data_IF_939401782859
#
_entry.id   IF_939401782859
#
_cell.length_a   1.000
_cell.length_b   1.000
_cell.length_c   1.000
_cell.angle_alpha   90.00
_cell.angle_beta   90.00
_cell.angle_gamma   90.00
#
_symmetry.space_group_name_H-M   'P 1'
#
loop_
_entity.id
_entity.type
_entity.pdbx_description
1 polymer ?
#
# COMPACT_ATOMS: atom_id res chain seq x y z
N UNK A 1 -13.74 11.16 16.78
CA UNK A 1 -14.09 11.16 14.87
C UNK A 1 -13.71 12.90 14.54
N UNK A 2 -14.13 14.13 15.38
CA UNK A 2 -14.35 15.01 14.93
C UNK A 2 -12.56 16.19 14.16
N UNK A 3 -11.48 15.18 15.06
CA UNK A 3 -9.85 15.80 14.49
C UNK A 3 -10.32 15.08 13.32
N UNK A 4 -10.55 13.51 13.30
CA UNK A 4 -10.31 12.95 11.91
C UNK A 4 -10.92 13.61 10.61
N UNK A 5 -11.66 14.20 10.65
CA UNK A 5 -12.63 14.82 9.51
C UNK A 5 -11.51 16.42 9.16
N UNK A 6 -10.78 16.92 9.80
CA UNK A 6 -9.80 17.94 9.57
C UNK A 6 -8.62 16.85 8.85
N UNK A 7 -7.62 17.41 7.70
CA UNK A 7 -7.39 17.21 6.61
C UNK A 7 -5.81 17.37 7.44
N UNK A 8 -5.32 18.08 7.71
CA UNK A 8 -4.19 18.63 8.19
C UNK A 8 -4.02 17.49 9.75
N UNK A 9 -5.02 17.31 10.04
CA UNK A 9 -4.88 16.56 11.22
C UNK A 9 -4.22 14.79 10.66
N UNK A 10 -4.91 14.59 9.69
CA UNK A 10 -4.95 13.33 8.88
C UNK A 10 -3.22 13.68 8.47
N UNK A 11 -2.54 14.67 7.95
CA UNK A 11 -1.33 14.71 7.32
C UNK A 11 -0.17 14.92 8.96
N UNK A 12 -0.51 15.60 9.69
CA UNK A 12 0.17 15.32 10.68
C UNK A 12 0.77 13.97 11.66
N UNK A 13 -1.15 12.78 11.58
CA UNK A 13 -0.92 11.42 11.74
C UNK A 13 0.09 10.94 10.83
N UNK A 14 -0.19 10.77 9.48
CA UNK A 14 0.75 10.16 8.60
C UNK A 14 2.26 11.11 8.26
N UNK A 15 2.31 12.16 8.63
CA UNK A 15 3.94 12.04 8.99
C UNK A 15 4.97 11.68 10.20
N UNK A 16 4.05 11.04 11.48
CA UNK A 16 4.77 10.60 12.07
C UNK A 16 4.93 9.23 11.82
N UNK A 17 3.87 8.57 11.17
CA UNK A 17 3.29 6.59 10.21
C UNK A 17 4.37 6.69 9.24
N UNK A 18 4.82 7.85 8.61
CA UNK A 18 5.50 7.33 7.33
C UNK A 18 6.77 8.13 7.29
N UNK A 19 7.87 7.57 8.45
CA UNK A 19 8.83 8.80 8.74
C UNK A 19 10.01 7.74 7.83
N UNK A 20 10.66 9.23 6.70
CA UNK A 20 11.32 9.14 6.06
C UNK A 20 12.49 8.68 6.57
N UNK A 21 12.89 7.99 6.12
CA UNK A 21 14.71 7.03 6.11
C UNK A 21 15.72 7.85 6.62
N UNK A 22 15.69 8.70 6.45
CA UNK A 22 16.82 9.69 6.59
C UNK A 22 16.71 9.92 8.47
N UNK A 23 15.77 10.10 8.50
CA UNK A 23 15.57 9.75 10.40
C UNK A 23 15.94 8.94 11.13
N UNK A 24 16.03 7.88 11.10
CA UNK A 24 16.55 6.89 11.70
C UNK A 24 18.30 6.87 11.06
N UNK A 25 18.48 7.13 9.15
CA UNK A 25 19.68 6.62 9.61
C UNK A 25 20.67 7.73 8.97
N UNK A 26 20.18 8.52 9.91
CA UNK A 26 21.51 10.05 10.06
C UNK A 26 21.75 9.94 11.87
N UNK A 27 22.85 9.58 12.14
CA UNK A 27 23.00 9.13 13.70
C UNK A 27 22.53 10.30 14.54
N UNK A 28 23.24 12.11 14.00
CA UNK A 28 23.11 13.14 14.40
C UNK A 28 20.94 13.30 14.78
N UNK A 29 20.35 12.63 14.31
CA UNK A 29 18.82 12.49 14.04
C UNK A 29 18.31 12.07 15.25
N UNK A 30 18.90 11.15 15.80
CA UNK A 30 18.66 9.73 16.80
C UNK A 30 17.75 10.35 17.82
N UNK A 31 17.72 11.61 18.28
CA UNK A 31 16.40 12.29 19.63
C UNK A 31 15.50 12.66 18.70
N UNK A 32 15.25 13.18 17.38
CA UNK A 32 14.15 13.25 16.68
C UNK A 32 13.68 11.58 16.53
N UNK A 33 14.37 10.89 15.86
CA UNK A 33 14.09 9.25 15.92
C UNK A 33 13.14 9.05 17.19
N UNK A 34 14.19 9.25 18.15
CA UNK A 34 13.29 8.32 19.33
C UNK A 34 11.69 9.10 19.74
N UNK A 35 11.76 10.56 19.12
CA UNK A 35 10.47 11.41 19.79
C UNK A 35 9.59 11.06 18.74
N UNK A 36 9.92 10.92 17.97
CA UNK A 36 8.87 9.94 16.67
C UNK A 36 8.38 8.95 17.18
N UNK A 37 8.97 8.22 17.16
CA UNK A 37 8.73 7.20 18.00
C UNK A 37 7.48 6.98 19.44
N UNK A 38 8.01 7.36 19.94
CA UNK A 38 7.40 7.57 21.27
C UNK A 38 5.76 8.34 21.07
N UNK A 39 5.34 9.81 20.02
CA UNK A 39 4.58 10.07 19.15
C UNK A 39 3.89 8.94 18.72
N UNK A 40 4.28 8.33 17.74
CA UNK A 40 3.69 7.42 17.32
C UNK A 40 2.95 6.15 18.22
N UNK A 41 3.33 6.08 19.12
CA UNK A 41 2.64 4.88 20.27
C UNK A 41 1.73 5.96 21.20
N UNK A 42 1.92 6.78 20.99
CA UNK A 42 0.81 7.93 21.79
C UNK A 42 -0.41 8.13 20.84
N UNK A 43 -0.05 8.28 19.51
CA UNK A 43 -0.93 8.34 18.55
C UNK A 43 -1.69 7.12 18.36
N UNK A 44 -1.18 6.08 18.25
CA UNK A 44 -1.79 4.34 18.26
C UNK A 44 -2.63 3.98 19.60
N UNK A 45 -2.38 4.56 20.77
CA UNK A 45 -3.29 4.94 21.74
C UNK A 45 -4.38 5.72 21.80
N UNK A 46 -4.28 6.57 21.08
CA UNK A 46 -4.98 7.87 21.52
C UNK A 46 -5.88 6.88 20.13
N UNK A 47 -6.20 6.62 18.91
CA UNK A 47 -6.65 6.07 17.95
C UNK A 47 -7.82 5.02 18.34
N UNK A 48 -7.07 4.29 19.36
CA UNK A 48 -7.63 3.01 20.14
C UNK A 48 -8.76 3.88 21.01
N UNK A 49 -8.20 4.77 21.90
CA UNK A 49 -9.39 5.45 22.69
C UNK A 49 -10.41 5.81 21.95
N UNK A 50 -10.04 6.37 21.08
CA UNK A 50 -11.15 7.13 19.32
C UNK A 50 -12.18 6.07 19.65
N UNK A 51 -11.73 4.75 18.71
CA UNK A 51 -12.47 3.80 18.82
C UNK A 51 -13.44 3.05 19.24
N UNK A 52 -12.49 2.81 20.81
CA UNK A 52 -13.60 2.44 21.77
C UNK A 52 -14.40 2.85 22.36
N UNK A 53 -14.56 4.82 22.18
CA UNK A 53 -15.54 5.83 22.99
C UNK A 53 -16.51 5.43 21.34
N UNK A 54 -16.54 5.28 20.62
CA UNK A 54 -17.28 5.27 19.59
C UNK A 54 -17.67 3.65 18.85
N UNK A 55 -17.47 2.45 19.39
CA UNK A 55 -17.55 1.33 19.26
C UNK A 55 -18.76 0.61 18.50
N UNK A 56 -19.74 2.01 19.59
CA UNK A 56 -21.59 1.12 19.06
C UNK A 56 -21.63 2.42 17.59
N UNK A 57 -21.05 2.68 16.99
CA UNK A 57 -21.14 3.65 15.58
C UNK A 57 -20.37 2.57 14.16
N UNK A 58 -19.75 1.55 15.33
CA UNK A 58 -18.86 0.34 13.51
C UNK A 58 -19.62 -0.56 13.02
N UNK A 59 -19.91 0.31 12.09
CA UNK A 59 -21.20 -1.00 10.85
C UNK A 59 -20.04 -1.65 10.57
N UNK A 60 -20.70 -3.06 10.44
CA UNK A 60 -20.33 -4.05 9.76
C UNK A 60 -20.27 -4.26 8.43
N UNK A 61 -19.56 -3.28 8.05
CA UNK A 61 -19.20 -3.41 6.16
C UNK A 61 -17.63 -3.70 5.31
N UNK A 62 -17.82 -3.42 4.32
CA UNK A 62 -16.22 -4.08 4.10
C UNK A 62 -14.99 -3.53 4.27
N UNK A 63 -14.93 -1.68 4.47
CA UNK A 63 -14.56 -1.30 5.16
C UNK A 63 -13.64 -1.80 6.43
N UNK A 64 -14.79 -1.90 7.58
CA UNK A 64 -14.55 -2.71 8.60
C UNK A 64 -14.00 -4.24 8.43
N UNK A 65 -14.64 -5.01 7.75
CA UNK A 65 -13.83 -6.27 7.24
C UNK A 65 -12.54 -6.41 7.22
N UNK A 66 -11.94 -5.81 5.71
CA UNK A 66 -10.90 -5.26 5.17
C UNK A 66 -10.00 -5.10 6.25
N UNK A 67 -9.97 -4.01 7.42
CA UNK A 67 -9.36 -3.30 8.47
C UNK A 67 -9.34 -4.61 9.78
N UNK A 68 -9.86 -5.91 9.89
CA UNK A 68 -10.14 -6.88 10.17
C UNK A 68 -9.18 -7.70 9.98
N UNK A 69 -9.19 -8.15 8.48
CA UNK A 69 -8.39 -8.91 7.78
C UNK A 69 -6.66 -7.89 8.17
N UNK A 70 -6.58 -6.90 7.60
CA UNK A 70 -4.71 -6.29 7.77
C UNK A 70 -4.97 -6.28 9.64
N UNK A 71 -5.49 -6.24 10.48
CA UNK A 71 -5.53 -6.51 11.73
C UNK A 71 -4.81 -7.87 12.00
N UNK A 72 -5.75 -8.96 11.66
CA UNK A 72 -5.61 -10.22 11.68
C UNK A 72 -3.95 -10.71 11.12
N UNK A 73 -3.72 -10.03 10.12
CA UNK A 73 -2.33 -10.35 9.43
C UNK A 73 -1.19 -9.18 10.37
N UNK A 74 -1.39 -8.40 10.71
CA UNK A 74 -0.32 -7.71 11.57
C UNK A 74 -0.56 -8.40 12.62
N UNK A 75 -1.35 -8.98 13.48
CA UNK A 75 -1.27 -9.70 14.84
C UNK A 75 -0.84 -11.36 14.75
N UNK A 76 -0.63 -11.71 13.39
CA UNK A 76 -0.22 -13.10 12.57
C UNK A 76 1.12 -13.21 12.75
N UNK A 77 1.68 -11.71 12.37
CA UNK A 77 3.17 -11.64 12.06
C UNK A 77 4.44 -12.09 13.09
N UNK A 78 3.76 -11.55 14.44
CA UNK A 78 4.28 -11.93 15.86
C UNK A 78 4.45 -13.33 15.97
N UNK A 79 3.06 -13.92 15.93
CA UNK A 79 2.33 -15.43 16.11
C UNK A 79 3.21 -15.90 15.62
N UNK A 80 3.35 -15.69 14.29
CA UNK A 80 4.07 -17.01 13.26
C UNK A 80 5.46 -16.76 13.38
N UNK A 81 6.05 -15.60 14.00
CA UNK A 81 7.84 -15.30 14.50
C UNK A 81 7.75 -16.40 15.26
N UNK A 82 6.91 -16.31 17.02
CA UNK A 82 7.18 -16.61 17.88
C UNK A 82 7.09 -18.63 17.67
N UNK A 83 5.99 -19.27 16.77
CA UNK A 83 6.05 -20.30 16.57
C UNK A 83 7.20 -21.20 16.12
N UNK A 84 7.56 -19.92 14.68
CA UNK A 84 8.35 -20.50 14.11
C UNK A 84 10.31 -19.95 14.67
N UNK A 85 10.13 -19.76 16.03
CA UNK A 85 11.83 -19.73 16.83
C UNK A 85 12.44 -18.40 16.19
N UNK A 86 11.57 -17.40 15.57
CA UNK A 86 11.84 -16.33 15.09
C UNK A 86 11.91 -15.06 16.29
N UNK A 87 12.88 -13.98 16.47
CA UNK A 87 12.80 -12.82 17.16
C UNK A 87 11.74 -12.00 16.85
N UNK A 88 10.46 -11.48 18.10
CA UNK A 88 9.80 -10.22 17.93
C UNK A 88 10.79 -9.23 18.18
N UNK A 89 11.99 -8.84 17.62
CA UNK A 89 13.07 -7.97 17.97
C UNK A 89 12.18 -5.97 17.01
N UNK A 90 11.02 -6.49 16.01
CA UNK A 90 10.57 -5.24 15.15
C UNK A 90 8.64 -5.09 15.72
N UNK A 91 9.22 -4.84 17.23
CA UNK A 91 7.93 -4.43 18.09
C UNK A 91 7.48 -2.99 17.31
N UNK A 92 8.72 -1.85 17.20
CA UNK A 92 8.13 -0.55 16.14
C UNK A 92 7.44 -0.77 14.56
N UNK A 93 8.08 -1.72 14.03
CA UNK A 93 7.11 -1.78 12.88
C UNK A 93 5.61 -2.48 13.48
N UNK A 94 5.61 -3.43 13.72
CA UNK A 94 4.45 -4.12 14.17
C UNK A 94 3.21 -2.61 14.63
N UNK A 95 3.63 -1.85 15.07
CA UNK A 95 2.93 -0.51 16.18
C UNK A 95 3.07 0.45 15.15
N UNK A 96 4.03 0.98 14.01
CA UNK A 96 3.39 1.68 12.87
C UNK A 96 2.49 0.80 12.05
N UNK A 97 2.60 0.06 11.67
CA UNK A 97 1.40 -1.23 10.59
C UNK A 97 -0.11 -0.94 11.41
N UNK A 98 -0.05 -0.96 12.25
CA UNK A 98 -1.33 -1.39 13.32
C UNK A 98 -1.76 0.34 13.74
N UNK A 99 -0.82 1.58 13.72
CA UNK A 99 -1.24 2.89 13.74
C UNK A 99 -1.76 3.02 12.44
N UNK A 100 -1.02 3.16 11.36
CA UNK A 100 -1.65 3.14 10.16
C UNK A 100 -2.50 2.21 9.73
N UNK A 101 -3.10 1.27 10.20
CA UNK A 101 -4.32 0.58 10.00
C UNK A 101 -5.64 1.34 10.70
N UNK A 102 -5.68 1.79 11.97
CA UNK A 102 -6.10 2.51 12.68
C UNK A 102 -6.41 3.56 12.12
N UNK A 103 -5.21 4.41 12.16
CA UNK A 103 -6.12 6.16 11.39
C UNK A 103 -6.21 6.06 10.00
N UNK A 104 -6.09 4.93 8.85
CA UNK A 104 -6.88 4.69 7.85
C UNK A 104 -8.49 4.76 8.32
N UNK A 105 -8.80 3.44 9.14
CA UNK A 105 -10.04 3.38 8.98
C UNK A 105 -10.78 4.27 9.83
N UNK A 106 -10.43 4.66 10.68
CA UNK A 106 -10.89 5.66 11.53
C UNK A 106 -11.37 7.09 10.72
N UNK A 107 -10.36 7.63 10.01
CA UNK A 107 -10.29 8.51 8.90
C UNK A 107 -11.41 8.56 7.57
N UNK A 108 -10.73 7.27 7.06
CA UNK A 108 -12.03 7.18 6.06
C UNK A 108 -13.42 6.99 6.15
N UNK A 109 -13.79 6.73 7.85
CA UNK A 109 -15.25 7.08 8.49
C UNK A 109 -15.33 8.10 8.55
N UNK A 110 -14.53 8.98 9.40
CA UNK A 110 -14.92 10.55 9.78
C UNK A 110 -14.99 11.31 8.62
N UNK A 111 -14.24 10.89 7.15
CA UNK A 111 -14.45 11.43 6.01
C UNK A 111 -13.80 11.27 4.80
N UNK A 112 -14.23 10.57 3.74
CA UNK A 112 -13.43 10.19 2.81
C UNK A 112 -12.06 11.36 2.64
N UNK A 113 -13.07 12.33 1.75
CA UNK A 113 -12.20 13.10 1.02
C UNK A 113 -11.08 14.02 1.89
N UNK A 114 -11.32 14.21 3.54
CA UNK A 114 -10.59 15.03 3.94
C UNK A 114 -8.99 13.95 4.40
N UNK A 115 -9.71 12.58 4.74
CA UNK A 115 -8.37 11.58 4.56
C UNK A 115 -7.69 11.74 3.53
N UNK A 116 -7.99 11.77 2.02
CA UNK A 116 -7.67 11.82 0.69
C UNK A 116 -6.62 12.67 0.63
N UNK A 117 -6.84 13.95 1.33
CA UNK A 117 -6.63 15.57 0.85
C UNK A 117 -5.30 15.12 1.84
N UNK A 118 -5.75 14.67 2.94
CA UNK A 118 -4.74 15.01 4.16
C UNK A 118 -3.12 13.67 3.58
N UNK A 119 -3.48 12.72 2.98
CA UNK A 119 -2.36 11.72 2.83
C UNK A 119 -1.80 12.11 1.47
N UNK A 120 -2.46 13.13 0.70
CA UNK A 120 -1.82 12.93 -0.81
C UNK A 120 -0.78 13.99 -0.14
N UNK A 121 -1.44 15.38 0.54
CA UNK A 121 -0.62 16.33 1.15
C UNK A 121 0.69 16.00 1.51
N UNK A 122 1.25 14.80 2.38
CA UNK A 122 2.39 14.28 3.22
C UNK A 122 2.94 13.49 1.66
N UNK A 123 2.16 12.47 1.42
CA UNK A 123 3.04 11.37 0.26
C UNK A 123 3.54 12.70 -0.52
N UNK A 124 2.93 13.71 -1.49
CA UNK A 124 2.95 13.86 -2.55
C UNK A 124 4.26 15.13 -1.71
N UNK A 125 4.54 15.51 -0.64
CA UNK A 125 4.87 16.27 -0.56
C UNK A 125 6.67 15.60 -0.36
N UNK A 126 6.82 14.20 0.28
CA UNK A 126 7.60 13.46 0.26
C UNK A 126 8.25 13.07 -0.88
N UNK A 127 7.45 12.69 -1.62
CA UNK A 127 7.66 12.56 -3.54
C UNK A 127 8.94 14.00 -3.77
N UNK A 128 8.02 14.98 -4.16
CA UNK A 128 9.12 16.55 -3.87
C UNK A 128 10.16 16.46 -3.25
N UNK A 129 10.54 16.45 -2.23
CA UNK A 129 11.62 16.36 -1.39
C UNK A 129 12.24 15.12 -1.59
N UNK A 130 12.30 14.15 -1.81
CA UNK A 130 13.45 13.25 -2.36
C UNK A 130 13.64 13.19 -3.31
N UNK A 131 13.04 13.81 -4.41
CA UNK A 131 13.30 13.98 -5.90
C UNK A 131 14.05 15.16 -5.65
N UNK A 132 14.21 15.79 -4.69
CA UNK A 132 15.45 17.24 -4.73
C UNK A 132 16.59 16.26 -3.60
N UNK A 133 16.67 15.61 -3.10
CA UNK A 133 17.61 14.84 -2.68
C UNK A 133 18.36 14.15 -3.62
N UNK A 134 17.87 13.88 -4.62
CA UNK A 134 18.41 12.96 -5.19
C UNK A 134 19.12 13.35 -6.43
N UNK A 135 18.21 15.14 -7.09
CA UNK A 135 19.08 15.97 -7.64
C UNK A 135 20.49 16.21 -6.77
N UNK A 136 20.14 17.08 -5.80
CA UNK A 136 21.25 17.45 -4.66
C UNK A 136 22.45 17.03 -4.33
N UNK A 137 22.38 15.27 -4.49
CA UNK A 137 22.72 14.55 -3.63
C UNK A 137 23.08 13.29 -4.70
N UNK A 138 23.20 13.12 -6.04
CA UNK A 138 23.24 12.39 -7.01
C UNK A 138 24.29 10.83 -6.79
N UNK A 139 24.98 10.67 -5.42
CA UNK A 139 25.46 9.49 -4.67
C UNK A 139 25.34 9.15 -3.97
N UNK A 140 24.14 9.78 -3.34
CA UNK A 140 23.53 9.58 -2.18
C UNK A 140 23.96 10.43 -1.16
N UNK A 141 22.73 10.68 -0.12
CA UNK A 141 22.67 11.98 0.72
C UNK A 141 23.17 11.33 2.37
N UNK A 142 23.37 10.25 2.36
CA UNK A 142 23.91 9.42 3.52
C UNK A 142 24.00 8.13 3.75
N UNK A 143 25.16 7.38 4.15
CA UNK A 143 25.31 6.12 3.68
C UNK A 143 25.01 5.22 5.41
N UNK A 144 24.41 4.07 5.01
CA UNK A 144 24.14 3.26 6.32
C UNK A 144 25.15 1.84 5.95
N UNK A 145 25.13 0.77 7.10
CA UNK A 145 26.13 -0.61 7.02
C UNK A 145 25.84 -0.91 6.01
N UNK A 146 24.62 -1.23 5.51
CA UNK A 146 23.73 -2.07 4.02
C UNK A 146 23.96 -1.52 3.03
N UNK A 147 23.71 0.60 2.77
CA UNK A 147 23.87 0.96 1.76
C UNK A 147 24.54 1.82 1.52
N UNK A 148 25.03 2.30 0.63
CA UNK A 148 26.03 3.60 0.64
C UNK A 148 25.25 4.50 0.21
N UNK A 149 24.10 4.30 -0.93
CA UNK A 149 23.38 5.33 -1.58
C UNK A 149 21.73 5.19 -1.17
N UNK A 150 21.79 6.34 0.29
CA UNK A 150 20.36 7.17 0.76
C UNK A 150 20.00 8.24 0.43
N UNK A 151 18.67 7.87 0.34
CA UNK A 151 17.62 9.66 0.15
C UNK A 151 17.45 10.33 1.16
N UNK A 152 15.93 11.24 0.92
CA UNK A 152 15.58 12.03 1.83
C UNK A 152 14.27 10.39 2.37
N UNK A 153 13.94 9.40 1.68
CA UNK A 153 12.43 8.66 2.20
C UNK A 153 13.58 6.89 2.52
N UNK A 154 14.61 6.90 1.81
CA UNK A 154 15.56 5.83 2.20
C UNK A 154 16.57 5.26 1.23
N UNK A 155 17.14 4.03 0.97
CA UNK A 155 17.59 3.24 -0.46
C UNK A 155 16.58 3.07 -1.26
N UNK A 156 16.57 3.75 -2.57
CA UNK A 156 16.17 3.83 -3.91
C UNK A 156 14.94 2.37 -4.07
N UNK A 157 15.54 1.30 -3.51
CA UNK A 157 13.98 0.18 -3.99
C UNK A 157 13.10 0.14 -2.83
N UNK A 158 13.21 1.32 -2.00
CA UNK A 158 12.11 1.15 -0.94
C UNK A 158 11.01 2.31 -1.43
N UNK A 159 11.23 2.90 -2.31
CA UNK A 159 10.50 4.47 -2.76
C UNK A 159 9.27 3.76 -2.88
N UNK A 160 8.98 2.75 -3.67
CA UNK A 160 7.95 2.71 -5.10
C UNK A 160 6.73 2.51 -4.50
N UNK A 161 6.47 1.71 -2.59
CA UNK A 161 5.09 1.78 -2.57
C UNK A 161 4.35 3.70 -1.90
N UNK A 162 5.99 3.84 -1.35
CA UNK A 162 5.47 5.51 -1.07
C UNK A 162 5.07 6.33 -2.56
N UNK A 163 5.62 5.83 -3.10
CA UNK A 163 5.62 6.72 -4.63
C UNK A 163 3.82 6.81 -5.10
N UNK A 164 4.00 5.24 -4.56
CA UNK A 164 2.68 4.78 -5.20
C UNK A 164 1.58 5.16 -4.79
N UNK A 165 1.66 4.87 -3.12
CA UNK A 165 0.45 5.64 -2.09
C UNK A 165 0.51 7.46 -2.60
N UNK A 166 1.24 8.06 -3.13
CA UNK A 166 1.52 9.04 -3.40
C UNK A 166 0.40 10.06 -4.74
N UNK A 167 1.19 8.84 -5.79
CA UNK A 167 0.71 9.20 -6.91
C UNK A 167 -0.87 8.89 -7.06
N UNK A 168 -1.26 7.64 -6.11
CA UNK A 168 -2.73 7.15 -6.32
C UNK A 168 -3.28 8.35 -5.38
N UNK A 169 -3.30 8.64 -4.26
CA UNK A 169 -3.89 9.61 -3.67
C UNK A 169 -4.31 11.56 -3.61
N UNK A 170 -3.09 11.47 -4.95
CA UNK A 170 -2.77 12.87 -5.17
C UNK A 170 -3.59 13.26 -6.33
N UNK A 171 -3.79 11.86 -7.53
CA UNK A 171 -4.89 11.73 -8.38
C UNK A 171 -6.29 11.78 -7.89
N UNK A 172 -6.48 11.10 -6.78
CA UNK A 172 -7.88 10.46 -6.16
C UNK A 172 -8.24 12.03 -5.71
N UNK A 173 -7.80 13.07 -5.29
CA UNK A 173 -7.67 14.43 -4.30
C UNK A 173 -8.09 15.38 -5.58
N UNK A 174 -7.34 15.08 -6.56
CA UNK A 174 -7.25 16.00 -7.82
C UNK A 174 -8.68 15.57 -8.65
N UNK A 175 -9.21 14.16 -8.64
CA UNK A 175 -10.65 13.63 -9.29
C UNK A 175 -12.18 13.95 -8.06
N UNK A 176 -11.44 14.51 -6.72
CA UNK A 176 -12.75 14.97 -5.94
C UNK A 176 -12.81 16.53 -5.72
N UNK A 177 -11.70 17.56 -5.98
CA UNK A 177 -12.14 19.08 -5.60
C UNK A 177 -11.80 19.15 -7.28
N UNK A 178 -11.30 18.47 -8.21
CA UNK A 178 -10.58 19.41 -9.58
C UNK A 178 -10.02 20.87 -9.86
N UNK A 179 -9.22 21.03 -8.94
CA UNK A 179 -8.63 22.43 -9.31
C UNK A 179 -7.69 22.77 -10.01
N UNK A 180 -7.40 23.86 -10.12
CA UNK A 180 -6.22 23.91 -11.19
C UNK A 180 -4.68 23.82 -10.27
N UNK A 181 -4.68 23.73 -8.83
CA UNK A 181 -3.87 23.29 -7.65
C UNK A 181 -3.67 22.16 -7.57
N UNK A 182 -4.65 21.02 -6.86
CA UNK A 182 -4.94 20.01 -6.94
C UNK A 182 -4.44 18.90 -8.38
N UNK A 183 -4.22 19.67 -9.53
CA UNK A 183 -4.21 18.90 -11.07
C UNK A 183 -2.01 19.08 -11.14
N UNK A 184 -2.29 20.56 -10.63
CA UNK A 184 -0.58 20.94 -10.72
C UNK A 184 0.31 20.05 -9.40
N UNK A 185 -0.30 20.14 -8.61
CA UNK A 185 0.39 19.05 -7.77
C UNK A 185 0.39 17.62 -8.04
N UNK A 186 -1.06 17.18 -8.37
CA UNK A 186 -0.74 15.36 -8.88
C UNK A 186 0.51 15.69 -10.03
N UNK A 187 0.41 16.39 -10.95
CA UNK A 187 1.54 16.19 -12.10
C UNK A 187 2.75 16.60 -11.70
N UNK A 188 3.02 17.19 -10.66
CA UNK A 188 4.44 17.18 -10.03
C UNK A 188 4.97 16.49 -9.44
N UNK A 189 3.70 15.88 -8.91
CA UNK A 189 4.61 14.53 -7.90
C UNK A 189 4.81 13.17 -9.14
N UNK A 190 3.76 13.36 -10.37
CA UNK A 190 4.27 12.14 -10.64
C UNK A 190 5.20 12.30 -11.47
N UNK A 191 5.64 14.00 -11.96
CA UNK A 191 7.16 13.81 -12.81
C UNK A 191 8.15 13.97 -11.71
N UNK A 192 8.28 14.53 -10.79
CA UNK A 192 9.25 14.12 -9.89
C UNK A 192 9.48 12.51 -9.16
N UNK A 193 8.28 11.77 -8.82
CA UNK A 193 8.30 10.04 -8.80
C UNK A 193 9.40 9.49 -9.90
N UNK A 194 8.73 10.02 -11.12
CA UNK A 194 9.31 9.67 -12.59
C UNK A 194 10.94 9.74 -12.37
N UNK A 195 11.12 10.90 -12.50
CA UNK A 195 12.12 11.78 -12.51
C UNK A 195 12.99 10.97 -11.50
N UNK A 196 12.95 10.91 -9.96
CA UNK A 196 13.30 10.12 -9.36
C UNK A 196 13.79 8.77 -9.19
N UNK A 197 13.36 7.86 -10.14
CA UNK A 197 13.27 6.25 -10.35
C UNK A 197 14.18 6.42 -11.50
N UNK A 198 14.39 7.60 -12.50
CA UNK A 198 14.90 7.36 -14.34
C UNK A 198 16.56 7.81 -13.32
N UNK A 199 16.85 9.24 -12.67
CA UNK A 199 17.69 9.10 -12.35
C UNK A 199 18.60 8.32 -11.40
N UNK A 200 18.22 7.38 -10.65
CA UNK A 200 18.07 6.36 -10.08
C UNK A 200 18.35 5.09 -10.19
N UNK A 201 17.84 4.59 -11.65
CA UNK A 201 17.28 3.57 -12.60
C UNK A 201 16.89 2.65 -11.53
N UNK A 202 15.37 3.12 -11.12
CA UNK A 202 15.11 2.05 -10.16
C UNK A 202 14.23 1.45 -11.07
N UNK A 203 14.39 0.47 -12.38
CA UNK A 203 13.96 -0.30 -13.30
C UNK A 203 12.68 -1.20 -13.08
N UNK A 204 12.49 -1.90 -11.79
CA UNK A 204 11.09 -2.49 -11.38
C UNK A 204 10.07 -1.38 -10.83
N UNK A 205 10.90 0.02 -10.37
CA UNK A 205 9.65 1.17 -9.96
C UNK A 205 8.58 1.10 -11.24
N UNK A 206 9.91 1.89 -12.49
CA UNK A 206 9.67 2.48 -13.76
C UNK A 206 8.45 1.15 -14.17
N UNK A 207 8.93 -0.15 -14.56
CA UNK A 207 7.74 -0.75 -15.01
C UNK A 207 6.77 -1.27 -14.36
N UNK A 208 6.64 -0.54 -13.17
CA UNK A 208 5.28 -1.23 -12.60
C UNK A 208 4.68 -0.39 -12.87
N UNK A 209 4.76 0.96 -12.81
CA UNK A 209 4.39 2.48 -12.98
C UNK A 209 3.74 2.71 -14.42
N UNK A 210 4.80 2.69 -15.41
CA UNK A 210 4.44 1.79 -16.22
C UNK A 210 3.29 0.96 -16.57
N UNK A 211 3.35 -0.05 -16.55
CA UNK A 211 1.86 -1.00 -16.10
C UNK A 211 0.29 -0.47 -15.67
N UNK A 212 1.34 0.74 -14.57
CA UNK A 212 -0.25 0.98 -13.94
C UNK A 212 -1.04 2.19 -14.88
N UNK A 213 -0.20 3.29 -15.87
CA UNK A 213 0.18 4.38 -15.89
C UNK A 213 -0.60 3.66 -17.51
N UNK A 214 -0.44 2.81 -18.33
CA UNK A 214 -1.23 1.95 -19.29
C UNK A 214 -2.58 1.38 -19.21
N UNK A 215 -2.61 0.62 -17.38
CA UNK A 215 -4.15 0.61 -17.03
C UNK A 215 -4.95 1.75 -16.67
N UNK A 216 -4.55 2.38 -16.25
CA UNK A 216 -5.49 3.68 -16.05
C UNK A 216 -5.80 4.61 -17.16
N UNK A 217 -5.13 4.66 -18.73
CA UNK A 217 -5.06 5.32 -19.64
C UNK A 217 -6.63 4.36 -20.22
N UNK A 218 -6.00 3.23 -20.23
CA UNK A 218 -7.01 1.67 -20.86
C UNK A 218 -8.74 2.17 -20.35
N UNK A 219 -8.23 2.02 -18.72
CA UNK A 219 -9.36 2.72 -17.96
C UNK A 219 -10.41 3.51 -18.30
N UNK A 220 -9.97 4.31 -18.61
CA UNK A 220 -9.98 5.82 -18.75
C UNK A 220 -10.71 6.18 -20.60
N UNK A 221 -9.90 5.49 -20.98
CA UNK A 221 -10.44 5.09 -22.25
C UNK A 221 -11.72 4.35 -22.41
N UNK A 222 -12.12 3.38 -21.98
CA UNK A 222 -13.49 2.37 -21.86
C UNK A 222 -14.18 3.03 -21.04
N UNK A 223 -14.10 4.24 -20.48
CA UNK A 223 -15.10 5.14 -19.24
C UNK A 223 -15.41 4.05 -18.15
N UNK A 224 -14.67 2.68 -17.96
CA UNK A 224 -15.65 2.03 -16.58
C UNK A 224 -14.35 1.60 -16.41
N UNK A 225 -13.99 0.50 -15.10
CA UNK A 225 -13.35 0.05 -14.55
C UNK A 225 -13.89 -1.46 -15.76
N UNK A 226 -12.85 -2.12 -16.24
CA UNK A 226 -12.87 -3.32 -17.26
C UNK A 226 -13.21 -4.79 -16.44
N UNK A 227 -11.85 -4.21 -15.56
CA UNK A 227 -11.54 -5.24 -14.79
C UNK A 227 -12.03 -6.24 -14.10
N UNK A 228 -12.39 -7.36 -13.77
CA UNK A 228 -13.22 -8.64 -12.90
C UNK A 228 -12.01 -8.97 -12.14
N UNK A 229 -12.40 -9.04 -10.50
CA UNK A 229 -11.44 -9.04 -9.58
C UNK A 229 -10.93 -10.91 -9.75
N UNK A 230 -11.88 -11.65 -9.95
CA UNK A 230 -11.24 -13.23 -10.16
C UNK A 230 -10.29 -13.19 -11.71
N UNK A 231 -10.55 -12.51 -12.59
CA UNK A 231 -9.38 -12.50 -14.11
C UNK A 231 -8.04 -11.78 -13.27
N UNK A 232 -8.37 -10.59 -12.78
CA UNK A 232 -6.80 -10.10 -12.01
C UNK A 232 -6.11 -10.98 -10.73
N UNK A 233 -7.17 -11.81 -10.10
CA UNK A 233 -6.82 -12.94 -9.45
C UNK A 233 -5.51 -14.03 -10.06
N UNK A 234 -6.74 -14.74 -11.02
CA UNK A 234 -5.91 -15.26 -11.86
C UNK A 234 -4.86 -15.21 -12.48
N UNK A 235 -4.72 -13.98 -13.62
CA UNK A 235 -3.35 -13.21 -13.96
C UNK A 235 -2.20 -13.74 -12.79
N UNK A 236 -2.48 -12.92 -11.55
CA UNK A 236 -1.66 -12.66 -10.96
C UNK A 236 -1.63 -14.04 -10.56
N UNK A 237 -2.27 -15.51 -10.36
CA UNK A 237 -1.38 -16.83 -9.92
C UNK A 237 -0.77 -17.25 -11.26
N UNK A 238 -1.58 -16.69 -12.79
CA UNK A 238 -0.91 -17.19 -13.54
C UNK A 238 0.44 -16.91 -13.96
N UNK A 239 1.02 -15.33 -13.64
CA UNK A 239 2.14 -14.90 -13.53
C UNK A 239 2.79 -15.75 -12.52
N UNK A 240 2.91 -15.61 -11.39
CA UNK A 240 3.92 -16.40 -9.99
C UNK A 240 4.11 -17.92 -10.65
N UNK A 241 2.92 -18.39 -11.34
CA UNK A 241 3.39 -19.84 -11.90
C UNK A 241 4.21 -19.53 -13.09
N UNK A 242 4.32 -18.86 -13.63
CA UNK A 242 5.33 -18.77 -15.21
C UNK A 242 6.55 -18.32 -14.55
N UNK A 243 6.55 -16.75 -13.35
CA UNK A 243 7.83 -16.59 -13.05
C UNK A 243 8.52 -17.73 -12.21
N UNK A 244 7.76 -17.94 -11.32
CA UNK A 244 8.34 -18.50 -9.92
C UNK A 244 8.70 -20.39 -10.52
N UNK A 245 7.43 -20.86 -10.79
CA UNK A 245 7.56 -21.98 -10.99
C UNK A 245 8.13 -22.97 -12.20
N UNK A 246 7.30 -22.14 -13.30
CA UNK A 246 7.35 -22.93 -14.98
C UNK A 246 8.71 -21.44 -15.09
N UNK A 247 9.45 -20.54 -14.61
CA UNK A 247 11.23 -20.23 -15.24
C UNK A 247 11.10 -19.57 -16.01
N UNK A 248 9.86 -19.30 -16.58
CA UNK A 248 10.22 -18.59 -17.80
C UNK A 248 10.94 -17.07 -18.18
N UNK A 249 11.48 -16.81 -16.97
CA UNK A 249 12.31 -15.58 -17.27
C UNK A 249 13.68 -16.36 -17.29
N UNK A 250 14.27 -17.66 -17.37
CA UNK A 250 15.33 -18.14 -17.54
C UNK A 250 15.36 -18.28 -19.31
N UNK A 251 14.19 -18.72 -20.32
CA UNK A 251 14.11 -18.34 -21.45
C UNK A 251 14.55 -17.15 -22.13
N UNK A 252 14.31 -15.73 -21.48
CA UNK A 252 15.05 -14.50 -21.67
C UNK A 252 16.11 -13.85 -20.85
N UNK A 253 16.90 -15.05 -20.09
CA UNK A 253 17.75 -14.83 -19.73
C UNK A 253 19.28 -13.92 -20.66
N UNK A 254 19.01 -15.00 -21.71
CA UNK A 254 19.70 -14.22 -22.76
C UNK A 254 19.41 -12.29 -23.38
N UNK A 255 18.60 -12.45 -23.59
CA UNK A 255 17.87 -10.74 -23.59
C UNK A 255 18.25 -9.98 -22.39
N UNK A 256 18.00 -10.70 -21.38
CA UNK A 256 18.34 -9.96 -20.42
C UNK A 256 19.61 -9.27 -19.77
N UNK A 257 21.03 -10.35 -20.65
CA UNK A 257 22.26 -10.19 -20.34
C UNK A 257 22.72 -9.30 -21.48
N UNK A 258 22.53 -9.89 -22.46
CA UNK A 258 22.99 -9.57 -24.02
C UNK A 258 22.62 -8.17 -24.30
N UNK A 259 20.88 -7.83 -24.15
CA UNK A 259 20.50 -6.78 -24.15
C UNK A 259 20.33 -5.33 -23.25
N UNK A 260 20.09 -6.08 -21.96
CA UNK A 260 19.81 -4.83 -21.21
C UNK A 260 20.86 -4.63 -20.00
N UNK A 261 22.09 -5.46 -20.55
CA UNK A 261 23.79 -5.69 -19.42
C UNK A 261 23.15 -5.43 -18.08
N UNK A 262 22.01 -6.45 -17.60
CA UNK A 262 21.63 -6.53 -16.18
C UNK A 262 22.64 -7.96 -15.74
N UNK A 263 23.40 -7.56 -14.67
CA UNK A 263 24.10 -8.50 -13.96
C UNK A 263 23.41 -10.13 -13.64
N UNK A 264 23.54 -10.83 -13.38
CA UNK A 264 24.07 -12.51 -13.32
C UNK A 264 23.16 -12.59 -12.21
N UNK A 265 22.64 -11.00 -11.17
CA UNK A 265 22.14 -11.31 -10.01
C UNK A 265 20.20 -12.10 -10.68
N UNK A 266 20.04 -11.49 -11.73
CA UNK A 266 18.50 -12.57 -12.50
C UNK A 266 18.38 -14.28 -11.74
N UNK A 267 19.96 -14.77 -12.81
CA UNK A 267 20.25 -16.08 -12.70
C UNK A 267 20.18 -16.53 -11.26
N UNK A 268 20.40 -15.86 -10.36
CA UNK A 268 20.32 -16.39 -8.70
C UNK A 268 19.14 -16.22 -8.07
N UNK A 269 18.08 -15.52 -8.86
CA UNK A 269 16.61 -15.67 -8.16
C UNK A 269 15.93 -16.65 -8.12
N UNK A 270 16.59 -18.05 -9.14
CA UNK A 270 15.97 -18.94 -9.47
C UNK A 270 16.25 -19.77 -8.52
N UNK A 271 17.24 -19.79 -7.79
CA UNK A 271 18.34 -20.53 -6.88
C UNK A 271 17.39 -20.05 -5.51
N UNK A 272 17.75 -18.91 -4.98
CA UNK A 272 17.12 -18.32 -4.06
C UNK A 272 15.44 -18.63 -3.89
N UNK A 273 14.64 -18.98 -5.38
CA UNK A 273 12.78 -19.14 -5.02
C UNK A 273 13.33 -20.63 -4.75
N UNK A 274 14.28 -21.79 -5.35
CA UNK A 274 13.94 -22.47 -5.11
C UNK A 274 14.54 -23.01 -3.22
N UNK A 275 15.28 -22.48 -2.72
CA UNK A 275 15.80 -22.41 -1.48
C UNK A 275 14.29 -21.91 -0.65
N UNK A 276 13.79 -20.96 -0.74
CA UNK A 276 12.74 -20.47 -0.73
C UNK A 276 11.35 -21.62 -0.27
N UNK A 277 11.56 -22.13 -1.81
CA UNK A 277 10.27 -23.00 -1.40
C UNK A 277 10.67 -24.23 -0.62
N UNK A 278 11.83 -24.87 -1.04
CA UNK A 278 12.11 -25.83 -0.04
C UNK A 278 11.75 -25.87 1.85
N UNK A 279 12.09 -24.21 2.30
CA UNK A 279 12.01 -23.81 3.19
C UNK A 279 10.09 -24.25 3.40
N UNK A 280 9.45 -23.60 2.61
CA UNK A 280 8.34 -23.70 2.74
C UNK A 280 7.90 -24.57 2.52
N UNK A 281 8.32 -25.83 2.27
CA UNK A 281 7.49 -27.37 2.05
C UNK A 281 7.94 -27.98 3.77
N UNK A 282 9.43 -27.26 4.46
CA UNK A 282 9.10 -27.74 5.86
C UNK A 282 8.04 -27.72 7.06
N UNK A 283 7.48 -25.57 6.88
CA UNK A 283 7.23 -25.24 7.63
C UNK A 283 5.71 -24.38 6.99
N UNK A 284 4.97 -25.35 6.35
CA UNK A 284 4.11 -24.94 5.27
C UNK A 284 3.07 -23.91 5.95
N UNK A 285 2.70 -24.32 7.40
CA UNK A 285 1.33 -24.17 7.90
C UNK A 285 1.85 -22.37 8.32
N UNK A 286 2.91 -22.08 9.17
CA UNK A 286 3.34 -21.07 9.99
C UNK A 286 4.30 -19.72 9.01
N UNK A 287 4.90 -20.80 8.41
CA UNK A 287 6.21 -20.03 8.42
C UNK A 287 7.23 -19.96 8.98
N UNK A 288 8.35 -19.89 8.89
CA UNK A 288 9.41 -19.61 9.41
C UNK A 288 10.30 -18.82 10.61
N UNK A 289 8.62 -17.36 10.59
CA UNK A 289 8.61 -16.61 11.67
C UNK A 289 9.09 -15.04 10.17
N UNK A 290 9.21 -14.13 11.23
CA UNK A 290 10.34 -12.80 10.47
C UNK A 290 11.08 -12.50 11.17
N UNK A 291 12.74 -12.99 10.44
CA UNK A 291 13.90 -13.48 10.56
C UNK A 291 14.76 -11.95 10.48
N UNK A 292 16.02 -12.24 10.70
CA UNK A 292 16.60 -10.97 10.59
C UNK A 292 17.68 -11.33 9.26
N UNK A 293 18.02 -10.05 8.51
CA UNK A 293 19.04 -10.25 7.35
C UNK A 293 19.89 -11.48 7.52
N UNK A 294 20.60 -12.42 8.35
CA UNK A 294 21.66 -12.74 8.34
C UNK A 294 20.91 -14.32 8.27
N UNK A 295 20.21 -14.60 9.44
CA UNK A 295 19.27 -15.61 9.16
C UNK A 295 18.29 -16.09 8.47
N UNK A 296 18.10 -14.82 7.48
CA UNK A 296 17.09 -15.34 6.02
C UNK A 296 18.10 -15.75 5.10
N UNK A 297 19.64 -14.65 5.06
CA UNK A 297 20.57 -15.33 4.09
C UNK A 297 20.44 -16.65 4.29
N UNK A 298 20.81 -17.28 5.64
CA UNK A 298 21.77 -18.39 6.08
C UNK A 298 20.07 -19.79 4.96
N UNK A 299 18.88 -19.27 5.16
CA UNK A 299 17.74 -19.80 4.52
C UNK A 299 18.18 -19.80 2.80
N UNK A 300 18.09 -18.65 2.23
CA UNK A 300 17.99 -18.31 0.90
C UNK A 300 19.44 -18.50 0.10
N UNK A 301 20.38 -18.30 0.76
CA UNK A 301 21.47 -18.13 0.63
C UNK A 301 22.09 -16.85 -0.73
N UNK A 302 23.29 -16.91 -1.08
CA UNK A 302 23.82 -15.92 -2.08
C UNK A 302 23.84 -14.12 -1.72
N UNK A 303 23.89 -14.09 0.14
CA UNK A 303 23.68 -12.89 0.36
C UNK A 303 22.73 -11.73 0.03
N UNK A 304 21.46 -12.36 0.11
CA UNK A 304 20.29 -12.20 -0.02
C UNK A 304 19.50 -12.21 1.49
N UNK A 305 18.27 -10.95 2.14
CA UNK A 305 17.72 -10.97 2.85
C UNK A 305 16.38 -10.90 2.42
N UNK A 306 15.81 -11.18 0.97
CA UNK A 306 14.96 -11.84 0.91
C UNK A 306 14.00 -12.38 -0.65
N UNK A 307 13.31 -13.13 -0.53
CA UNK A 307 13.10 -13.86 -2.24
C UNK A 307 12.78 -13.13 -3.38
N UNK A 308 12.59 -11.81 -3.00
CA UNK A 308 12.74 -10.91 -4.41
C UNK A 308 11.10 -11.10 -4.99
N UNK A 309 10.26 -11.45 -4.26
CA UNK A 309 8.63 -12.10 -4.57
C UNK A 309 8.13 -12.34 -3.32
N UNK A 310 6.58 -11.15 -3.56
CA UNK A 310 5.89 -10.74 -2.15
C UNK A 310 5.33 -12.07 -1.62
N UNK A 311 4.70 -12.92 -2.30
CA UNK A 311 4.00 -14.00 -2.40
C UNK A 311 5.09 -15.09 -1.77
N UNK A 312 5.91 -15.35 -2.44
CA UNK A 312 6.97 -16.29 -1.73
C UNK A 312 7.49 -15.89 -0.53
N UNK A 313 7.34 -14.59 0.14
CA UNK A 313 8.08 -13.53 1.15
C UNK A 313 7.13 -14.28 2.38
N UNK A 314 6.26 -13.63 1.92
CA UNK A 314 4.72 -14.19 2.65
C UNK A 314 4.64 -15.43 3.18
N UNK A 315 4.49 -16.56 2.26
CA UNK A 315 4.65 -17.63 2.74
C UNK A 315 5.28 -18.18 3.24
N UNK A 316 6.96 -17.79 2.89
CA UNK A 316 8.03 -18.54 3.64
C UNK A 316 8.37 -17.61 4.89
N UNK A 317 7.48 -16.60 5.31
CA UNK A 317 7.71 -16.09 7.01
C UNK A 317 6.69 -16.20 7.68
N UNK A 318 5.28 -16.39 7.27
CA UNK A 318 4.33 -16.34 7.58
C UNK A 318 3.27 -17.91 7.35
N UNK A 319 3.95 -18.48 6.59
CA UNK A 319 3.04 -19.78 6.29
C UNK A 319 1.50 -19.57 4.91
N UNK A 320 0.89 -20.35 4.84
CA UNK A 320 -0.28 -20.24 3.69
C UNK A 320 -1.47 -19.41 4.56
N UNK A 321 -1.48 -19.43 5.83
CA UNK A 321 -2.34 -18.70 6.53
C UNK A 321 -1.97 -17.26 6.06
N UNK A 322 -0.76 -16.45 6.58
CA UNK A 322 -0.49 -15.62 6.20
C UNK A 322 -0.39 -15.17 5.12
N UNK A 323 -0.37 -16.27 3.40
CA UNK A 323 -0.61 -15.90 2.14
C UNK A 323 -2.39 -15.75 2.04
N UNK A 324 -2.96 -16.73 2.77
CA UNK A 324 -4.40 -16.41 2.79
C UNK A 324 -4.95 -15.69 3.21
N UNK A 325 -4.64 -14.88 4.41
CA UNK A 325 -4.76 -13.47 4.56
C UNK A 325 -4.87 -12.39 3.75
N UNK A 326 -3.20 -12.34 2.69
CA UNK A 326 -2.77 -11.71 1.98
C UNK A 326 -3.53 -11.53 1.19
N UNK A 327 -4.41 -12.95 0.64
CA UNK A 327 -5.00 -12.65 -0.29
C UNK A 327 -6.46 -12.10 -0.56
N UNK A 328 -6.71 -12.48 0.54
CA UNK A 328 -7.78 -12.40 0.98
C UNK A 328 -8.59 -10.47 1.54
N UNK A 329 -7.12 -9.79 1.55
CA UNK A 329 -7.20 -8.46 2.10
C UNK A 329 -7.28 -7.84 0.80
N UNK A 330 -6.14 -8.22 -0.36
CA UNK A 330 -6.42 -8.05 -1.64
C UNK A 330 -7.25 -8.04 -2.94
N UNK A 331 -8.43 -9.44 -2.42
CA UNK A 331 -9.71 -9.44 -2.86
C UNK A 331 -10.50 -8.33 -2.32
N UNK A 332 -10.73 -8.55 -1.14
CA UNK A 332 -11.72 -7.72 -0.75
C UNK A 332 -11.57 -5.94 -0.92
N UNK A 333 -10.26 -5.79 -0.68
CA UNK A 333 -10.22 -4.45 -1.15
C UNK A 333 -10.15 -4.21 -2.41
N UNK A 334 -10.13 -4.63 -3.18
CA UNK A 334 -10.33 -4.76 -5.31
C UNK A 334 -12.00 -4.46 -5.29
N UNK A 335 -12.63 -5.62 -4.41
CA UNK A 335 -13.88 -5.54 -4.28
C UNK A 335 -14.59 -4.29 -4.45
N UNK A 336 -14.13 -3.17 -3.69
CA UNK A 336 -14.74 -1.75 -3.49
C UNK A 336 -14.35 -1.02 -4.89
N UNK A 337 -13.55 -1.39 -5.79
CA UNK A 337 -12.82 -0.71 -6.95
C UNK A 337 -13.99 -0.84 -8.78
N UNK A 338 -14.41 -1.89 -7.90
CA UNK A 338 -15.24 -2.63 -9.46
C UNK A 338 -16.84 -2.59 -9.26
N UNK A 339 -17.32 -1.42 -10.20
CA UNK A 339 -18.63 -0.94 -10.00
C UNK A 339 -18.45 -0.37 -9.04
N UNK A 340 -18.07 0.73 -9.13
CA UNK A 340 -17.32 1.76 -7.86
C UNK A 340 -18.59 2.77 -8.54
N UNK A 341 -19.32 3.22 -7.73
CA UNK A 341 -20.56 4.42 -7.86
C UNK A 341 -19.67 6.16 -8.47
N UNK A 342 -18.56 5.75 -7.62
CA UNK A 342 -16.99 6.82 -8.30
C UNK A 342 -15.93 6.31 -9.30
N UNK A 343 -16.54 6.40 -10.11
CA UNK A 343 -16.21 5.55 -11.31
C UNK A 343 -14.42 5.89 -11.62
N UNK A 344 -14.51 7.31 -11.00
CA UNK A 344 -13.13 7.78 -11.78
C UNK A 344 -12.02 7.63 -10.98
N UNK A 345 -12.51 7.20 -9.40
CA UNK A 345 -11.46 6.93 -8.36
C UNK A 345 -11.46 5.18 -9.05
N UNK A 346 -12.36 4.93 -9.05
CA UNK A 346 -12.56 3.06 -8.86
C UNK A 346 -11.33 2.70 -10.32
N UNK A 347 -11.32 3.42 -11.01
CA UNK A 347 -10.55 3.55 -12.17
C UNK A 347 -8.66 3.77 -11.84
N UNK A 348 -8.64 4.87 -11.05
CA UNK A 348 -7.37 4.76 -9.88
C UNK A 348 -6.92 3.95 -8.98
N UNK A 349 -7.96 3.76 -8.34
CA UNK A 349 -7.18 2.50 -7.58
C UNK A 349 -7.09 1.52 -8.14
N UNK A 350 -7.82 0.75 -9.11
CA UNK A 350 -7.44 -0.41 -9.84
C UNK A 350 -6.44 -0.36 -10.59
N UNK A 351 -5.47 1.17 -11.30
CA UNK A 351 -4.28 0.75 -11.85
C UNK A 351 -3.13 0.89 -10.43
N UNK A 352 -3.86 1.45 -9.68
CA UNK A 352 -3.10 1.17 -8.90
C UNK A 352 -2.09 -0.05 -8.10
N UNK A 353 -3.78 -0.98 -8.00
CA UNK A 353 -3.48 -2.19 -7.61
C UNK A 353 -1.99 -3.19 -8.49
N UNK A 354 -3.07 -2.98 -9.51
CA UNK A 354 -2.24 -3.73 -10.87
C UNK A 354 -0.78 -3.38 -10.74
N UNK A 355 -0.64 -2.31 -10.41
CA UNK A 355 1.00 -1.69 -10.47
C UNK A 355 1.30 -2.17 -9.25
N UNK A 356 1.00 -2.27 -8.17
CA UNK A 356 1.15 -3.20 -6.79
C UNK A 356 1.15 -4.31 -6.82
N UNK A 357 0.29 -5.33 -7.47
CA UNK A 357 0.36 -6.35 -7.28
C UNK A 357 1.85 -6.81 -8.54
N UNK A 358 1.98 -5.91 -9.49
CA UNK A 358 3.02 -5.94 -10.40
C UNK A 358 4.10 -6.16 -9.81
N UNK A 359 4.18 -5.27 -8.69
CA UNK A 359 5.74 -5.06 -7.85
C UNK A 359 5.59 -6.71 -7.26
N UNK A 360 4.53 -7.01 -6.63
CA UNK A 360 4.64 -8.12 -5.70
C UNK A 360 5.33 -9.39 -6.16
N UNK A 361 5.48 -9.87 -7.30
CA UNK A 361 5.84 -10.53 -8.31
C UNK A 361 7.15 -10.55 -8.66
N UNK A 362 7.74 -9.56 -8.37
CA UNK A 362 9.60 -9.04 -8.54
C UNK A 362 10.05 -8.61 -7.71
N UNK A 363 9.45 -8.01 -6.51
CA UNK A 363 10.01 -7.73 -5.28
C UNK A 363 9.12 -8.04 -3.48
N UNK A 364 9.81 -8.42 -2.38
CA UNK A 364 9.19 -8.98 -1.63
C UNK A 364 8.63 -7.85 -0.98
N UNK A 365 9.07 -6.10 -1.47
CA UNK A 365 7.97 -5.22 0.10
C UNK A 365 7.78 -5.37 1.55
N UNK A 366 9.28 -6.09 1.73
CA UNK A 366 9.01 -6.27 2.90
C UNK A 366 9.28 -5.27 4.27
N UNK A 367 9.73 -4.35 4.14
CA UNK A 367 10.16 -3.31 4.53
C UNK A 367 9.26 -2.45 4.45
N UNK A 368 8.70 -1.89 3.18
CA UNK A 368 7.60 -0.80 3.00
C UNK A 368 5.69 -1.80 2.83
N UNK A 369 5.82 -3.00 3.12
CA UNK A 369 4.51 -3.99 2.93
C UNK A 369 3.05 -2.62 3.70
N UNK A 370 3.65 -1.89 4.99
CA UNK A 370 2.98 -1.37 5.68
C UNK A 370 2.27 -0.31 5.02
N UNK A 371 3.41 0.48 4.27
CA UNK A 371 2.59 1.71 3.29
C UNK A 371 1.93 0.97 2.37
N UNK A 372 1.29 -0.08 2.29
CA UNK A 372 0.45 -0.29 1.19
C UNK A 372 -0.90 -0.09 1.71
N UNK A 373 -1.24 -0.70 2.96
CA UNK A 373 -2.15 -0.50 3.50
C UNK A 373 -3.25 0.73 3.62
N UNK A 374 -2.78 1.81 3.29
CA UNK A 374 -3.98 2.73 3.11
C UNK A 374 -4.39 2.36 1.93
N UNK A 375 -3.77 2.04 0.62
CA UNK A 375 -4.23 1.64 -0.70
C UNK A 375 -4.92 0.70 -0.31
N UNK A 376 -4.87 -0.43 0.22
CA UNK A 376 -6.26 -1.32 0.68
C UNK A 376 -7.47 -0.76 1.21
N UNK A 377 -7.26 0.12 1.97
CA UNK A 377 -8.24 0.64 3.03
C UNK A 377 -9.72 1.88 2.33
N UNK A 378 -8.46 2.54 1.42
CA UNK A 378 -9.17 3.82 0.42
C UNK A 378 -9.81 2.77 -0.33
N UNK A 379 -9.18 1.89 -1.27
CA UNK A 379 -10.33 0.83 -1.92
C UNK A 379 -11.61 0.12 -1.31
N UNK A 380 -11.00 -0.32 0.08
CA UNK A 380 -12.25 -0.94 0.45
C UNK A 380 -13.36 0.18 0.95
N UNK A 381 -12.80 1.62 1.63
CA UNK A 381 -14.02 2.27 1.20
C UNK A 381 -14.93 2.59 0.23
N UNK A 382 -14.36 2.33 -1.18
CA UNK A 382 -15.34 2.68 -2.32
C UNK A 382 -16.72 1.82 -2.12
N UNK A 383 -17.77 2.37 -2.12
CA UNK A 383 -18.80 1.97 -2.15
C UNK A 383 -19.11 1.53 -4.41
N UNK A 384 -19.76 0.17 -3.87
CA UNK A 384 -20.69 -0.02 -5.03
C UNK A 384 -21.73 0.62 -5.30
N UNK A 385 -22.07 1.06 -6.61
CA UNK A 385 -23.56 1.14 -6.81
C UNK A 385 -24.39 0.59 -6.34
N UNK A 386 -24.91 -1.13 -6.05
CA UNK A 386 -25.60 -1.64 -5.55
C UNK A 386 -26.10 -1.19 -4.11
N UNK A 387 -24.81 -1.32 -3.65
CA UNK A 387 -24.28 -1.14 -1.81
C UNK A 387 -25.40 0.22 -1.48
N UNK A 388 -25.56 1.41 -2.21
CA UNK A 388 -25.71 2.84 -2.09
C UNK A 388 -27.08 2.53 -2.64
N UNK A 389 -27.62 1.75 -3.13
CA UNK A 389 -29.20 1.46 -3.47
C UNK A 389 -29.75 1.10 -2.60
N UNK A 390 -28.90 -0.55 -1.63
CA UNK A 390 -29.84 -0.78 -0.96
C UNK A 390 -29.58 0.65 0.22
N UNK A 391 -28.73 0.84 0.53
CA UNK A 391 -28.46 2.14 1.16
C UNK A 391 -29.42 3.44 0.92
N UNK A 392 -29.95 3.35 -0.05
CA UNK A 392 -31.22 4.24 -0.47
C UNK A 392 -32.34 3.49 -0.54
N UNK A 393 -32.54 2.32 -0.55
CA UNK A 393 -33.71 1.64 -0.36
C UNK A 393 -34.36 0.98 0.58
N UNK A 394 -33.31 1.53 1.88
CA UNK A 394 -33.79 1.42 3.52
C UNK A 394 -34.11 2.28 3.95
N UNK A 395 -34.74 3.79 3.22
CA UNK A 395 -35.19 4.48 4.08
C UNK A 395 -36.65 4.59 4.23
N UNK A 396 -37.43 4.35 4.98
CA UNK A 396 -38.62 3.65 5.33
C UNK A 396 -39.76 4.52 4.22
N UNK A 397 -40.60 4.11 3.58
CA UNK A 397 -41.69 4.30 2.33
C UNK A 397 -42.29 5.72 3.46
N UNK A 398 -42.58 5.23 4.73
CA UNK A 398 -43.09 6.62 5.64
C UNK A 398 -42.33 7.47 5.75
N UNK A 399 -40.81 8.07 5.50
CA UNK A 399 -40.12 9.29 5.42
C UNK A 399 -40.58 9.82 4.23
N UNK A 400 -40.91 9.08 2.85
CA UNK A 400 -40.75 9.50 1.93
C UNK A 400 -42.67 10.34 1.30
N UNK A 401 -43.14 9.86 2.21
CA UNK A 401 -45.03 10.32 2.28
C UNK A 401 -45.49 11.63 3.25
N UNK A 402 -44.14 11.28 4.01
CA UNK A 402 -44.21 12.73 5.04
C UNK A 402 -44.06 13.99 3.93
N UNK A 403 -43.37 13.79 2.84
CA UNK A 403 -42.75 14.95 2.35
C UNK A 403 -43.33 15.42 0.95
N UNK A 404 -44.57 14.41 0.79
CA UNK A 404 -45.78 14.68 -0.24
C UNK A 404 -47.08 15.69 0.25
N UNK A 405 -46.86 16.37 1.60
CA UNK A 405 -48.40 16.96 1.76
C UNK A 405 -47.48 18.07 2.27
N UNK A 406 -46.92 18.98 1.94
CA UNK A 406 -46.96 20.82 1.75
C UNK A 406 -47.68 20.97 0.76
N UNK A 407 -48.99 21.14 1.28
CA UNK A 407 -50.41 21.80 0.66
C UNK A 407 -50.14 23.31 -0.21
N UNK A 408 -50.18 22.98 -1.46
CA UNK A 408 -50.57 24.72 -2.42
C UNK A 408 -51.45 25.32 -1.77
N UNK A 409 -51.34 25.92 -0.93
CA UNK A 409 -52.33 27.21 -0.86
C UNK A 409 -51.73 28.05 -2.11
N UNK A 410 -52.74 28.14 -2.75
CA UNK A 410 -52.89 28.71 -3.78
C UNK A 410 -53.77 30.22 -3.48
N UNK A 411 -52.39 31.49 -2.89
CA UNK A 411 -53.57 32.63 -2.60
C UNK A 411 -54.01 33.37 -4.09
N UNK A 412 -54.99 33.34 -4.43
CA UNK A 412 -55.94 34.31 -5.27
C UNK A 412 -56.06 35.65 -4.73
N UNK A 413 -55.46 36.86 -5.10
CA UNK A 413 -55.67 37.96 -4.68
C UNK A 413 -55.29 38.72 -5.69
#
# INVERSE_FOLDING_TARGET
MRYFRNPNFISFCFLILIKPGCISGIPALGILDTLLNMIRIMLVLFTLIVLFKNAQLLPVNRLFGVTMLVVASILWEPTATLIGGGSIADFGALMNDLGIALVCYIGLRAGYDSFIEGVAKVSGAYVLINCLTVILFPAGMYATTKYSQNFFLSYRTAWFVIYLLALTTTLLWNANVGSRFTKRFAIAVAVAATLSMILQWTATGLFCFSIGGLVLLYCTWKKRNPFKISTVMLTEAAAFWAIVIARLMDMFSFLLVNILHKDVTLTFRTRIWDNALAAIQQNLLTGVGRLDGAQMEAILGYGVSHPHNRYLYVTLCFGIIGLALFLLIVYYANKGTINSHRVREGRIMMAAFIALLSAAQVESLSATGGYAIPLYLIAAALHSREGRRKEMGEIPQHMLTARGKTTIYSRKI
#
